data_IF_988382529646
#
_entry.id   IF_988382529646
#
_cell.length_a   1.000
_cell.length_b   1.000
_cell.length_c   1.000
_cell.angle_alpha   90.00
_cell.angle_beta   90.00
_cell.angle_gamma   90.00
#
_symmetry.space_group_name_H-M   'P 1'
#
loop_
_entity.id
_entity.type
_entity.pdbx_description
1 polymer ?
#
# COMPACT_ATOMS: atom_id res chain seq x y z
N UNK A 1 11.57 27.36 -55.61
CA UNK A 1 11.58 27.99 -54.19
C UNK A 1 11.38 26.91 -53.24
N UNK A 2 13.02 26.37 -53.19
CA UNK A 2 12.80 24.69 -52.23
C UNK A 2 12.66 25.05 -50.95
N UNK A 3 11.39 24.40 -49.53
CA UNK A 3 12.17 24.72 -48.61
C UNK A 3 12.24 24.18 -48.33
N UNK A 4 14.17 24.05 -47.54
CA UNK A 4 14.68 23.41 -47.10
C UNK A 4 14.71 23.49 -45.56
N UNK A 5 13.00 22.43 -45.12
CA UNK A 5 13.37 22.07 -43.76
C UNK A 5 14.65 21.80 -43.00
N UNK A 6 15.01 22.93 -41.79
CA UNK A 6 16.18 22.32 -41.28
C UNK A 6 16.23 20.99 -40.33
N UNK A 7 16.70 19.96 -40.40
CA UNK A 7 16.92 18.74 -40.01
C UNK A 7 16.97 19.19 -38.70
N UNK A 8 17.69 20.16 -37.85
CA UNK A 8 17.57 20.79 -36.40
C UNK A 8 16.28 20.91 -35.60
N UNK A 9 15.23 21.23 -36.64
CA UNK A 9 13.96 21.48 -36.21
C UNK A 9 13.22 20.00 -35.78
N UNK A 10 13.42 19.11 -36.63
CA UNK A 10 12.74 17.41 -36.90
C UNK A 10 13.35 17.28 -35.25
N UNK A 11 14.83 17.42 -34.96
CA UNK A 11 15.52 16.36 -34.07
C UNK A 11 15.02 17.67 -32.82
N UNK A 12 14.52 18.50 -32.66
CA UNK A 12 14.68 19.17 -31.66
C UNK A 12 12.73 18.79 -31.58
N UNK A 13 12.44 19.01 -31.96
CA UNK A 13 11.00 17.78 -31.80
C UNK A 13 11.04 16.64 -31.46
N UNK A 14 11.56 15.64 -31.70
CA UNK A 14 11.67 14.50 -31.46
C UNK A 14 12.45 14.19 -29.63
N UNK A 15 13.50 15.15 -29.89
CA UNK A 15 13.90 15.31 -28.09
C UNK A 15 12.59 15.73 -27.20
N UNK A 16 12.07 16.85 -27.58
CA UNK A 16 10.72 17.19 -26.93
C UNK A 16 9.46 16.15 -26.56
N UNK A 17 9.37 15.41 -27.53
CA UNK A 17 8.25 14.06 -27.78
C UNK A 17 8.59 13.05 -26.62
N UNK A 18 9.82 12.76 -26.87
CA UNK A 18 11.14 11.69 -26.06
C UNK A 18 10.73 12.53 -24.52
N UNK A 19 10.91 13.47 -24.21
CA UNK A 19 10.89 14.29 -22.79
C UNK A 19 9.29 14.17 -21.84
N UNK A 20 8.60 14.45 -22.91
CA UNK A 20 7.18 14.61 -22.96
C UNK A 20 5.94 12.52 -22.44
N UNK A 21 6.65 12.11 -23.39
CA UNK A 21 6.85 10.34 -23.12
C UNK A 21 7.78 10.08 -21.08
N UNK A 22 8.52 10.72 -21.55
CA UNK A 22 9.04 10.09 -19.99
C UNK A 22 8.85 10.73 -18.82
N UNK A 23 7.88 11.90 -18.98
CA UNK A 23 7.37 12.13 -17.69
C UNK A 23 6.37 12.03 -17.34
N UNK A 24 5.68 11.11 -18.32
CA UNK A 24 4.51 10.27 -17.55
C UNK A 24 4.78 9.19 -16.67
N UNK A 25 4.21 9.63 -15.28
CA UNK A 25 4.72 9.17 -14.70
C UNK A 25 3.19 8.08 -14.39
N UNK A 26 3.23 6.69 -14.37
CA UNK A 26 1.98 5.98 -14.13
C UNK A 26 2.02 6.11 -13.06
N UNK A 27 1.42 6.07 -12.03
CA UNK A 27 0.53 5.84 -10.35
C UNK A 27 -0.04 4.48 -10.75
N UNK A 28 1.02 3.22 -10.31
CA UNK A 28 0.53 2.03 -9.91
C UNK A 28 0.41 2.19 -8.27
N UNK A 29 -1.25 2.33 -8.21
CA UNK A 29 -1.45 1.89 -6.40
C UNK A 29 -0.75 0.78 -5.73
N UNK A 30 -0.02 0.89 -5.33
CA UNK A 30 0.47 -0.37 -4.73
C UNK A 30 -0.58 -1.35 -3.76
N UNK A 31 -0.87 -2.44 -3.97
CA UNK A 31 -1.76 -3.02 -3.08
C UNK A 31 -1.07 -3.14 -1.62
N UNK A 32 -2.61 -2.81 -0.72
CA UNK A 32 -2.13 -2.57 0.86
C UNK A 32 -2.45 -4.34 1.38
N UNK A 33 -0.77 -4.50 1.44
CA UNK A 33 -1.20 -6.08 2.23
C UNK A 33 -1.02 -5.78 4.00
N UNK A 34 -1.74 -6.02 4.86
CA UNK A 34 -1.85 -5.88 6.28
C UNK A 34 -0.85 -6.53 6.96
N UNK A 35 -0.68 -7.24 6.46
CA UNK A 35 0.20 -8.56 6.82
C UNK A 35 1.04 -9.52 6.29
N UNK A 36 1.53 -9.33 5.51
CA UNK A 36 2.19 -10.28 4.12
C UNK A 36 2.84 -11.60 5.03
N UNK A 37 3.39 -11.26 5.98
CA UNK A 37 3.80 -12.88 6.54
C UNK A 37 2.67 -13.59 7.61
N UNK A 38 1.29 -13.19 7.83
CA UNK A 38 0.11 -13.45 7.91
C UNK A 38 -1.01 -13.59 7.62
N UNK A 39 -0.97 -15.01 6.14
CA UNK A 39 -2.15 -14.89 5.55
C UNK A 39 -3.12 -16.10 6.17
N UNK A 40 -3.96 -15.81 5.00
CA UNK A 40 -5.74 -16.58 5.72
C UNK A 40 -5.41 -17.67 5.89
N UNK A 41 -5.94 -18.24 6.74
CA UNK A 41 -6.17 -19.86 7.32
C UNK A 41 -4.47 -20.04 8.26
N UNK A 42 -3.84 -19.46 8.32
CA UNK A 42 -2.68 -19.49 8.87
C UNK A 42 -3.25 -19.35 10.72
N UNK A 43 -2.25 -20.24 11.71
CA UNK A 43 -3.02 -20.05 12.95
C UNK A 43 -3.08 -18.79 13.39
N UNK A 44 -3.69 -18.50 14.29
CA UNK A 44 -3.55 -16.61 14.96
C UNK A 44 -2.34 -17.38 16.12
N UNK A 45 -1.41 -16.02 16.44
CA UNK A 45 -0.05 -16.08 17.18
C UNK A 45 -1.58 -15.81 18.37
N UNK A 46 -0.42 -16.38 19.43
CA UNK A 46 -0.93 -16.66 20.89
C UNK A 46 -0.80 -14.66 21.53
N UNK A 47 -2.25 -14.14 22.38
CA UNK A 47 -2.27 -12.81 22.41
C UNK A 47 -2.23 -12.94 24.17
N UNK A 48 -1.67 -12.58 24.67
CA UNK A 48 -2.00 -12.15 26.36
C UNK A 48 -1.58 -10.94 26.69
N UNK A 49 -2.93 -10.20 27.43
CA UNK A 49 -3.05 -8.71 27.52
C UNK A 49 -3.70 -8.40 28.41
N UNK A 50 -3.40 -7.66 29.43
CA UNK A 50 -4.63 -6.62 30.03
C UNK A 50 -5.77 -5.99 29.78
N UNK A 51 -6.83 -6.18 30.44
CA UNK A 51 -7.67 -5.50 29.56
C UNK A 51 -8.10 -4.55 30.58
N UNK A 52 -8.88 -3.22 30.31
CA UNK A 52 -9.33 -2.18 30.97
C UNK A 52 -9.35 -2.40 32.15
N UNK A 53 -10.21 -3.18 33.18
CA UNK A 53 -9.61 -3.55 34.10
C UNK A 53 -8.65 -4.09 34.67
N UNK A 54 -7.43 -4.59 34.26
CA UNK A 54 -6.15 -5.16 34.76
C UNK A 54 -6.32 -6.37 34.65
N UNK A 55 -7.25 -6.76 34.02
CA UNK A 55 -7.58 -8.62 34.07
C UNK A 55 -6.87 -9.40 33.00
N UNK A 56 -6.07 -10.11 32.91
CA UNK A 56 -5.68 -10.95 32.10
C UNK A 56 -6.41 -11.76 31.36
N UNK A 57 -5.97 -11.08 30.05
CA UNK A 57 -7.23 -12.19 29.02
C UNK A 57 -6.21 -12.40 27.73
N UNK A 58 -6.69 -14.00 27.60
CA UNK A 58 -5.95 -14.46 26.12
C UNK A 58 -6.73 -15.00 24.98
N UNK A 59 -6.18 -15.16 24.08
CA UNK A 59 -7.07 -15.90 22.78
C UNK A 59 -8.85 -16.17 22.96
N UNK A 60 -7.88 -17.39 24.04
CA UNK A 60 -8.96 -18.19 24.31
C UNK A 60 -10.24 -17.78 25.09
N UNK A 61 -9.43 -17.13 26.06
CA UNK A 61 -10.80 -16.37 26.87
C UNK A 61 -11.58 -15.29 25.98
N UNK A 62 -11.54 -14.81 24.88
CA UNK A 62 -12.14 -13.74 23.65
C UNK A 62 -12.33 -14.47 22.52
N UNK A 63 -12.00 -15.89 22.58
CA UNK A 63 -12.64 -16.19 21.27
C UNK A 63 -14.10 -17.08 21.65
N UNK A 64 -15.26 -16.29 21.19
CA UNK A 64 -16.57 -16.83 20.85
C UNK A 64 -16.86 -18.24 20.40
N UNK A 65 -18.20 -18.48 20.00
CA UNK A 65 -18.94 -19.63 19.12
C UNK A 65 -18.87 -19.33 17.47
N UNK A 66 -18.56 -17.95 17.94
CA UNK A 66 -18.91 -16.96 16.15
C UNK A 66 -17.56 -16.75 15.47
N UNK A 67 -17.02 -17.49 16.25
CA UNK A 67 -15.68 -16.65 16.49
C UNK A 67 -14.93 -15.11 16.93
N UNK A 68 -13.56 -14.27 16.84
CA UNK A 68 -13.63 -13.23 17.43
C UNK A 68 -13.03 -12.08 15.98
N UNK A 69 -13.64 -10.66 16.20
CA UNK A 69 -12.78 -9.62 15.26
C UNK A 69 -11.82 -9.12 16.00
N UNK A 70 -10.95 -8.75 15.66
CA UNK A 70 -9.41 -8.12 16.41
C UNK A 70 -9.69 -6.79 15.46
N UNK A 71 -9.89 -5.65 16.17
CA UNK A 71 -9.94 -4.34 15.44
C UNK A 71 -8.60 -3.65 16.02
N UNK A 72 -7.52 -3.36 15.31
CA UNK A 72 -6.64 -2.50 15.76
C UNK A 72 -6.60 -1.43 15.12
N UNK A 73 -6.63 -0.71 16.34
CA UNK A 73 -6.62 0.79 16.42
C UNK A 73 -5.52 1.55 17.01
N UNK A 74 -4.86 1.97 15.86
CA UNK A 74 -3.51 3.15 16.54
C UNK A 74 -4.15 4.65 16.65
N UNK A 75 -3.94 4.88 18.26
CA UNK A 75 -4.66 5.93 18.63
C UNK A 75 -3.68 7.54 17.93
N UNK A 76 -3.75 8.72 17.29
CA UNK A 76 -3.17 9.40 17.17
C UNK A 76 -3.48 10.79 17.70
N UNK A 77 -2.55 11.74 18.26
CA UNK A 77 -2.79 12.70 18.70
C UNK A 77 -2.33 13.85 18.37
N UNK A 78 -3.04 14.47 17.21
CA UNK A 78 -2.77 14.97 16.40
C UNK A 78 -2.88 16.82 16.86
#
# INVERSE_FOLDING_TARGET
MTLFHSPAKSVGKFLLALILLGTFQISLAQDFVWAPDFPVGESVPSISALDQNGDLQTIDDLMGEKGLLFLLNRSFDW
#
